data_IF_811364939028
#
_entry.id   IF_811364939028
#
_cell.length_a   1.000
_cell.length_b   1.000
_cell.length_c   1.000
_cell.angle_alpha   90.00
_cell.angle_beta   90.00
_cell.angle_gamma   90.00
#
_symmetry.space_group_name_H-M   'P 1'
#
loop_
_entity.id
_entity.type
_entity.pdbx_description
1 polymer ?
#
# COMPACT_ATOMS: atom_id res chain seq x y z
N UNK A 1 7.22 21.40 -23.12
CA UNK A 1 5.74 21.42 -23.89
C UNK A 1 4.90 20.44 -23.94
N UNK A 2 4.36 19.62 -22.75
CA UNK A 2 3.92 18.10 -23.42
C UNK A 2 2.26 18.40 -23.45
N UNK A 3 2.05 18.05 -24.41
CA UNK A 3 0.36 17.82 -24.70
C UNK A 3 -0.44 16.31 -24.02
N UNK A 4 0.00 16.00 -23.01
CA UNK A 4 -0.49 14.88 -22.36
C UNK A 4 -1.58 15.15 -21.10
N UNK A 5 -2.06 16.36 -20.84
CA UNK A 5 -2.72 16.89 -20.03
C UNK A 5 -4.01 17.12 -20.39
N UNK A 6 -5.41 17.16 -20.02
CA UNK A 6 -6.61 16.66 -19.94
C UNK A 6 -7.01 16.01 -21.25
N UNK A 7 -7.61 14.88 -20.79
CA UNK A 7 -8.48 14.03 -21.14
C UNK A 7 -9.68 12.92 -20.46
N UNK A 8 -10.32 12.37 -19.95
CA UNK A 8 -11.13 12.26 -18.86
C UNK A 8 -10.85 10.17 -19.30
N UNK A 9 -11.81 9.43 -17.99
CA UNK A 9 -11.43 8.53 -17.67
C UNK A 9 -11.83 6.71 -18.57
N UNK A 10 -11.81 7.37 -19.94
CA UNK A 10 -12.23 6.58 -20.61
C UNK A 10 -11.02 5.51 -21.07
N UNK A 11 -9.94 5.69 -20.88
CA UNK A 11 -9.10 5.18 -21.88
C UNK A 11 -8.24 4.02 -20.62
N UNK A 12 -8.99 3.67 -19.76
CA UNK A 12 -8.64 2.66 -19.44
C UNK A 12 -8.97 1.05 -19.93
N UNK A 13 -9.78 1.35 -21.21
CA UNK A 13 -10.08 0.01 -22.16
C UNK A 13 -8.84 -0.49 -23.32
N UNK A 14 -8.10 0.82 -23.47
CA UNK A 14 -7.25 0.73 -24.63
C UNK A 14 -5.59 0.43 -23.50
N UNK A 15 -5.58 0.70 -22.33
CA UNK A 15 -4.63 -0.17 -21.44
C UNK A 15 -5.05 -1.92 -21.15
N UNK A 16 -5.90 -2.18 -20.93
CA UNK A 16 -6.22 -3.33 -20.94
C UNK A 16 -6.11 -3.69 -22.34
N UNK A 17 -5.95 -3.49 -23.52
CA UNK A 17 -6.12 -3.61 -24.65
C UNK A 17 -4.23 -3.95 -25.05
N UNK A 18 -3.50 -3.07 -24.84
CA UNK A 18 -2.19 -3.20 -24.67
C UNK A 18 -1.88 -4.28 -24.35
N UNK A 19 -2.05 -4.61 -22.57
CA UNK A 19 -1.61 -5.42 -21.95
C UNK A 19 -2.24 -6.68 -22.87
N UNK A 20 -3.04 -7.22 -23.30
CA UNK A 20 -3.61 -8.31 -24.02
C UNK A 20 -3.08 -8.46 -25.28
N UNK A 21 -2.31 -7.89 -26.04
CA UNK A 21 -1.49 -7.66 -27.03
C UNK A 21 -0.32 -8.05 -26.56
N UNK A 22 0.55 -8.18 -25.32
CA UNK A 22 1.67 -7.98 -24.68
C UNK A 22 1.83 -9.44 -24.49
N UNK A 23 0.84 -10.12 -24.14
CA UNK A 23 0.80 -11.63 -23.22
C UNK A 23 0.87 -12.48 -24.98
N UNK A 24 -0.28 -11.61 -25.84
CA UNK A 24 -0.29 -12.76 -27.37
C UNK A 24 0.92 -13.34 -27.89
N UNK A 25 2.42 -13.15 -27.50
CA UNK A 25 3.66 -13.80 -28.09
C UNK A 25 4.24 -14.97 -27.27
N UNK A 26 3.85 -15.60 -27.03
CA UNK A 26 4.45 -16.76 -26.58
C UNK A 26 4.11 -17.58 -27.19
N UNK A 27 4.80 -18.68 -28.23
CA UNK A 27 4.88 -19.99 -29.22
C UNK A 27 4.53 -20.79 -28.18
N UNK A 28 4.06 -22.13 -28.60
CA UNK A 28 4.29 -23.70 -28.26
C UNK A 28 2.74 -24.06 -28.05
N UNK A 29 2.63 -24.99 -28.64
CA UNK A 29 1.28 -25.90 -28.83
C UNK A 29 1.31 -26.85 -27.32
N UNK A 30 -0.12 -27.01 -26.72
CA UNK A 30 -0.25 -28.34 -25.81
C UNK A 30 -1.64 -29.28 -26.90
N UNK A 31 -1.83 -30.08 -26.76
CA UNK A 31 -3.01 -30.80 -27.80
C UNK A 31 -4.68 -30.86 -27.12
N UNK A 32 -5.49 -30.62 -27.71
CA UNK A 32 -6.40 -30.94 -27.20
C UNK A 32 -7.40 -32.21 -26.66
N UNK A 33 -8.00 -32.29 -25.38
CA UNK A 33 -9.16 -33.15 -25.16
C UNK A 33 -10.07 -32.89 -24.75
N UNK A 34 -11.19 -33.61 -25.35
CA UNK A 34 -12.20 -34.02 -25.25
C UNK A 34 -13.15 -33.02 -24.31
N UNK A 35 -14.42 -32.89 -24.88
CA UNK A 35 -15.95 -32.53 -24.09
C UNK A 35 -16.23 -33.04 -23.10
N UNK A 36 -17.07 -33.07 -22.07
CA UNK A 36 -18.15 -33.46 -21.35
C UNK A 36 -18.35 -32.46 -20.38
N UNK A 37 -19.57 -32.05 -21.10
CA UNK A 37 -20.35 -30.35 -20.14
C UNK A 37 -20.88 -30.81 -18.66
N UNK A 38 -20.82 -29.55 -18.07
CA UNK A 38 -21.44 -29.45 -17.12
C UNK A 38 -22.25 -27.79 -16.45
N UNK A 39 -23.43 -27.56 -17.02
CA UNK A 39 -23.41 -26.26 -16.77
C UNK A 39 -23.60 -25.69 -15.62
N UNK A 40 -23.03 -25.08 -14.88
CA UNK A 40 -23.30 -24.04 -13.96
C UNK A 40 -22.12 -22.98 -13.82
N UNK A 41 -22.92 -21.96 -14.42
CA UNK A 41 -21.51 -20.55 -14.49
C UNK A 41 -21.96 -20.38 -13.17
N UNK A 42 -20.61 -20.94 -12.64
CA UNK A 42 -20.20 -19.79 -11.44
C UNK A 42 -19.22 -18.68 -11.71
N UNK A 43 -19.44 -17.54 -11.14
CA UNK A 43 -18.11 -16.12 -11.38
C UNK A 43 -17.75 -16.69 -10.02
N UNK A 44 -17.60 -17.73 -9.35
CA UNK A 44 -16.54 -18.07 -8.19
C UNK A 44 -15.10 -18.28 -8.85
N UNK A 45 -14.21 -17.45 -8.94
CA UNK A 45 -12.64 -17.24 -9.17
C UNK A 45 -12.36 -16.24 -9.89
N UNK A 46 -13.34 -15.00 -10.04
CA UNK A 46 -12.52 -14.36 -11.05
C UNK A 46 -11.47 -13.45 -10.05
N UNK A 47 -10.58 -12.96 -9.97
CA UNK A 47 -9.72 -11.65 -9.36
C UNK A 47 -10.86 -10.52 -9.07
N UNK A 48 -10.91 -9.75 -8.20
CA UNK A 48 -11.65 -8.35 -7.99
C UNK A 48 -10.69 -7.67 -8.07
N UNK A 49 -11.39 -6.09 -9.06
CA UNK A 49 -10.70 -5.01 -8.99
C UNK A 49 -9.43 -4.86 -8.53
N UNK A 50 -9.82 -4.82 -7.00
CA UNK A 50 -8.37 -4.73 -6.44
C UNK A 50 -7.76 -5.43 -6.21
N UNK A 51 -7.55 -7.05 -6.64
CA UNK A 51 -6.59 -7.67 -6.45
C UNK A 51 -6.15 -7.94 -7.89
N UNK A 52 -6.92 -7.71 -9.18
CA UNK A 52 -6.25 -7.37 -10.19
C UNK A 52 -5.08 -6.16 -10.39
N UNK A 53 -5.47 -5.03 -9.71
CA UNK A 53 -4.62 -3.59 -9.05
C UNK A 53 -2.76 -4.13 -8.37
N UNK A 54 -3.61 -4.55 -7.85
CA UNK A 54 -2.05 -5.52 -6.78
C UNK A 54 -1.62 -6.12 -7.59
N UNK A 55 -1.93 -7.31 -8.99
CA UNK A 55 -0.96 -7.59 -9.80
C UNK A 55 -0.07 -6.83 -10.57
N UNK A 56 -0.99 -5.87 -11.37
CA UNK A 56 0.01 -4.79 -11.98
C UNK A 56 1.08 -4.14 -10.94
N UNK A 57 0.83 -3.41 -9.54
CA UNK A 57 1.27 -2.86 -8.93
C UNK A 57 2.64 -3.67 -8.71
N UNK A 58 2.59 -4.90 -8.61
CA UNK A 58 3.65 -6.10 -8.22
C UNK A 58 4.51 -6.26 -9.87
N UNK A 59 4.38 -5.15 -10.61
CA UNK A 59 5.39 -5.82 -11.85
C UNK A 59 6.00 -4.29 -12.17
N UNK A 60 5.32 -3.42 -11.70
CA UNK A 60 5.69 -1.74 -11.98
C UNK A 60 7.36 -1.68 -11.92
N UNK A 61 7.80 -0.96 -13.31
CA UNK A 61 9.03 -0.81 -13.64
C UNK A 61 8.94 0.92 -13.95
N UNK A 62 7.97 2.02 -13.79
CA UNK A 62 7.87 3.32 -14.19
C UNK A 62 8.76 4.19 -13.48
N UNK A 63 9.99 3.87 -12.47
CA UNK A 63 10.57 4.54 -11.39
C UNK A 63 12.19 4.46 -11.90
N UNK A 64 13.21 4.11 -12.50
CA UNK A 64 13.95 3.58 -13.55
C UNK A 64 15.04 3.66 -11.86
N UNK A 65 15.04 4.51 -11.29
CA UNK A 65 16.06 5.01 -9.99
C UNK A 65 15.85 4.13 -9.24
N UNK A 66 14.64 3.58 -8.71
CA UNK A 66 13.91 2.67 -8.05
C UNK A 66 14.13 1.37 -7.96
N UNK A 67 13.75 0.93 -9.49
CA UNK A 67 14.17 -0.39 -10.15
C UNK A 67 15.82 -0.28 -9.93
N UNK A 68 16.87 0.20 -9.92
CA UNK A 68 17.57 0.20 -9.80
C UNK A 68 18.33 -0.32 -8.87
N UNK A 69 17.59 0.65 -7.12
CA UNK A 69 17.78 0.30 -6.18
C UNK A 69 17.12 -0.80 -5.35
N UNK A 70 16.08 -0.97 -5.40
CA UNK A 70 15.52 -2.63 -5.32
C UNK A 70 16.11 -3.62 -5.71
N UNK A 71 16.84 -3.76 -6.77
CA UNK A 71 17.74 -5.03 -7.58
C UNK A 71 18.82 -4.72 -6.45
N UNK A 72 19.36 -3.81 -6.81
CA UNK A 72 20.71 -3.87 -6.04
C UNK A 72 20.64 -4.35 -4.04
N UNK A 73 19.76 -3.93 -4.21
CA UNK A 73 19.84 -4.44 -2.56
C UNK A 73 19.34 -6.05 -2.53
N UNK A 74 18.50 -6.41 -3.50
CA UNK A 74 18.23 -7.88 -3.20
C UNK A 74 19.63 -8.45 -3.87
N UNK A 75 20.49 -7.90 -4.85
CA UNK A 75 21.99 -8.75 -5.19
C UNK A 75 22.94 -8.82 -4.17
N UNK A 76 23.34 -7.24 -3.95
CA UNK A 76 24.26 -7.09 -2.76
C UNK A 76 23.58 -7.79 -1.09
N UNK A 77 22.77 -7.30 -0.90
CA UNK A 77 22.50 -8.10 0.48
C UNK A 77 22.81 -7.62 1.67
N UNK A 78 22.42 -7.55 3.05
CA UNK A 78 22.58 -7.25 3.99
C UNK A 78 23.71 -8.09 4.42
N UNK A 79 24.71 -8.18 5.26
CA UNK A 79 25.25 -9.69 5.64
C UNK A 79 24.55 -10.18 6.47
N UNK A 80 23.26 -9.70 7.66
CA UNK A 80 22.62 -10.17 8.09
C UNK A 80 21.28 -11.34 7.63
N UNK A 81 21.19 -10.61 6.08
CA UNK A 81 20.29 -11.56 5.37
C UNK A 81 20.88 -12.06 4.25
N UNK A 82 21.85 -12.66 4.49
CA UNK A 82 23.01 -12.53 2.97
C UNK A 82 21.94 -14.07 2.38
N UNK A 83 22.09 -15.22 3.00
CA UNK A 83 21.24 -16.14 2.37
C UNK A 83 19.86 -16.16 2.40
N UNK A 84 19.01 -15.11 2.38
CA UNK A 84 17.94 -14.68 2.10
C UNK A 84 17.28 -14.32 1.17
N UNK A 85 16.28 -14.79 0.95
CA UNK A 85 15.36 -14.08 -1.20
C UNK A 85 14.94 -12.64 -0.36
N UNK A 86 15.27 -11.99 -1.23
CA UNK A 86 14.39 -10.85 -1.55
C UNK A 86 13.39 -10.66 -2.32
N UNK A 87 12.76 -9.82 -2.25
CA UNK A 87 11.24 -9.50 -3.64
C UNK A 87 11.74 -8.52 -4.66
N UNK A 88 12.21 -7.74 -4.03
CA UNK A 88 12.92 -6.92 -4.77
C UNK A 88 12.22 -6.21 -6.46
N UNK A 89 11.25 -6.40 -5.91
CA UNK A 89 9.62 -5.78 -6.44
C UNK A 89 8.80 -4.60 -6.13
N UNK A 90 7.81 -3.75 -6.33
CA UNK A 90 6.99 -3.26 -6.05
C UNK A 90 6.47 -3.84 -5.06
N UNK A 91 6.28 -3.43 -3.51
CA UNK A 91 5.27 -4.53 -2.78
C UNK A 91 4.06 -4.34 -2.56
N UNK A 92 3.03 -4.70 -2.93
CA UNK A 92 1.87 -4.33 -2.75
C UNK A 92 1.38 -4.18 -1.83
N UNK A 93 -0.35 -3.53 -1.66
CA UNK A 93 -0.58 -3.34 -0.22
C UNK A 93 -0.84 -4.67 0.32
N UNK A 94 -1.35 -4.92 2.00
CA UNK A 94 -1.22 -5.67 2.47
C UNK A 94 -2.43 -5.48 3.80
N UNK A 95 -3.45 -6.86 3.63
CA UNK A 95 -4.35 -6.71 4.72
C UNK A 95 -5.91 -7.33 4.28
N UNK A 96 -6.67 -7.51 5.11
CA UNK A 96 -8.06 -7.44 4.66
C UNK A 96 -8.64 -6.97 3.32
N UNK A 97 -9.10 -8.32 2.31
CA UNK A 97 -9.34 -7.47 1.08
C UNK A 97 -10.94 -6.69 0.98
N UNK A 98 -11.86 -6.79 2.63
CA UNK A 98 -12.96 -5.95 2.34
C UNK A 98 -12.53 -5.08 3.41
N UNK A 99 -11.67 -4.91 3.62
CA UNK A 99 -11.35 -3.75 4.73
C UNK A 99 -11.40 -1.84 4.47
N UNK A 100 -12.27 -1.32 4.74
CA UNK A 100 -12.05 -0.32 4.39
C UNK A 100 -11.40 0.90 5.36
N UNK A 101 -11.14 0.55 6.36
CA UNK A 101 -9.59 0.96 7.16
C UNK A 101 -8.38 1.03 6.73
N UNK A 102 -7.89 1.87 6.71
CA UNK A 102 -6.73 2.19 5.60
C UNK A 102 -5.27 2.63 6.85
N UNK A 103 -4.50 1.76 7.00
CA UNK A 103 -3.31 2.50 7.24
C UNK A 103 -2.09 2.60 6.22
N UNK A 104 -1.72 4.07 6.42
CA UNK A 104 -0.96 4.84 5.23
C UNK A 104 0.31 4.77 5.56
N UNK A 105 1.89 4.21 5.08
CA UNK A 105 2.80 4.35 5.40
C UNK A 105 3.44 5.33 4.26
N UNK A 106 4.86 5.32 3.92
CA UNK A 106 5.67 5.94 3.19
C UNK A 106 6.01 5.28 1.94
N UNK A 107 6.99 4.50 1.99
CA UNK A 107 7.22 3.24 1.38
C UNK A 107 8.00 1.88 1.72
N UNK A 108 7.72 1.17 1.24
CA UNK A 108 9.35 0.11 1.73
C UNK A 108 10.49 0.06 1.99
N UNK A 109 10.91 -0.35 3.21
CA UNK A 109 12.33 -0.11 3.49
C UNK A 109 12.78 -1.42 2.79
N UNK A 110 13.98 -0.85 2.97
CA UNK A 110 15.58 -1.65 1.71
C UNK A 110 15.37 -3.01 2.29
N UNK A 111 15.77 -3.34 3.10
CA UNK A 111 16.00 -4.86 4.09
C UNK A 111 14.62 -5.14 4.59
N UNK A 112 13.58 -4.85 5.00
CA UNK A 112 12.18 -5.03 5.39
C UNK A 112 11.71 -5.36 4.28
N UNK A 113 10.18 -4.87 3.63
CA UNK A 113 9.49 -4.70 2.92
C UNK A 113 10.13 -5.60 1.44
N UNK A 114 11.06 -4.79 1.18
CA UNK A 114 11.87 -5.27 -0.24
C UNK A 114 12.58 -6.41 -0.25
N UNK A 115 13.04 -6.90 0.94
CA UNK A 115 12.95 -8.32 1.32
C UNK A 115 12.36 -9.01 0.92
N UNK A 116 11.12 -9.03 2.06
CA UNK A 116 10.52 -9.68 2.75
C UNK A 116 8.45 -9.89 1.70
N UNK A 117 8.50 -8.92 0.91
CA UNK A 117 7.17 -8.83 -0.27
C UNK A 117 5.86 -8.23 0.76
N UNK A 118 6.35 -8.03 2.03
CA UNK A 118 5.04 -7.43 2.40
C UNK A 118 5.13 -6.12 3.11
N UNK A 119 4.55 -5.53 3.47
CA UNK A 119 4.35 -3.67 3.78
C UNK A 119 4.74 -3.92 5.69
N UNK A 120 5.60 -2.87 6.12
CA UNK A 120 6.02 -3.18 7.71
C UNK A 120 6.44 -4.83 7.99
N UNK A 121 7.03 -5.69 7.10
CA UNK A 121 7.76 -7.02 7.52
C UNK A 121 8.95 -7.00 7.45
N UNK A 122 9.61 -7.68 8.77
CA UNK A 122 11.44 -7.98 8.58
C UNK A 122 11.75 -6.52 8.71
N UNK A 123 11.35 -5.53 9.51
CA UNK A 123 11.99 -4.25 10.06
C UNK A 123 11.55 -3.63 10.95
N UNK A 124 12.23 -2.59 11.94
CA UNK A 124 12.10 -2.14 13.58
C UNK A 124 10.33 -1.34 13.34
N UNK A 125 10.17 -0.33 12.76
CA UNK A 125 8.85 -0.38 12.59
C UNK A 125 8.35 -0.71 12.09
N UNK A 126 8.18 -1.86 11.20
CA UNK A 126 7.25 -3.25 11.29
C UNK A 126 6.69 -3.50 12.44
N UNK A 127 7.78 -3.91 13.88
CA UNK A 127 7.88 -4.69 15.27
C UNK A 127 6.61 -3.70 16.01
N UNK A 128 6.61 -2.51 15.69
CA UNK A 128 5.98 -1.80 16.56
C UNK A 128 4.20 -1.84 15.76
N UNK A 129 4.72 -1.35 14.78
CA UNK A 129 3.37 -1.65 14.08
C UNK A 129 2.35 -2.73 14.00
N UNK A 130 2.74 -4.07 14.33
CA UNK A 130 2.25 -5.12 14.42
C UNK A 130 1.95 -5.07 15.60
N UNK A 131 2.85 -5.06 16.50
CA UNK A 131 2.77 -5.32 17.91
C UNK A 131 1.51 -4.29 18.31
N UNK A 132 1.08 -3.05 18.17
CA UNK A 132 0.02 -2.39 18.55
C UNK A 132 -1.14 -2.55 18.09
N UNK A 133 -1.34 -3.17 16.67
CA UNK A 133 -2.35 -3.80 16.44
C UNK A 133 -2.45 -5.23 17.12
N UNK A 134 -2.22 -6.22 17.33
CA UNK A 134 -2.03 -7.09 17.61
C UNK A 134 -2.55 -6.76 19.51
N UNK A 135 -2.03 -5.68 20.40
CA UNK A 135 -2.71 -5.97 21.40
C UNK A 135 -4.04 -5.33 21.14
N UNK A 136 -4.27 -4.58 19.92
CA UNK A 136 -6.15 -4.05 19.54
C UNK A 136 -6.66 -5.43 18.70
N UNK A 137 -6.14 -6.56 18.85
CA UNK A 137 -6.74 -7.58 18.32
C UNK A 137 -7.25 -7.29 16.46
N UNK A 138 -6.39 -6.66 16.02
CA UNK A 138 -6.37 -6.16 14.47
C UNK A 138 -5.68 -7.23 13.49
N UNK A 139 -4.52 -7.93 14.36
CA UNK A 139 -3.91 -8.99 13.28
C UNK A 139 -3.76 -9.90 14.01
N UNK A 140 -3.13 -11.49 13.61
CA UNK A 140 -3.18 -12.53 13.88
C UNK A 140 -1.92 -12.71 14.78
N UNK A 141 -0.79 -11.97 14.65
CA UNK A 141 0.11 -12.11 15.22
C UNK A 141 1.14 -10.80 15.64
N UNK A 142 1.77 -10.85 16.68
CA UNK A 142 2.39 -9.84 17.39
C UNK A 142 4.41 -9.65 16.62
N UNK A 143 4.53 -10.64 15.82
CA UNK A 143 5.85 -9.91 14.73
C UNK A 143 5.63 -10.34 13.55
N UNK A 144 5.82 -10.31 13.00
CA UNK A 144 6.12 -10.44 11.46
C UNK A 144 7.68 -10.53 10.43
N UNK A 145 7.97 -11.69 10.35
CA UNK A 145 9.47 -11.79 9.79
C UNK A 145 9.86 -12.24 8.28
N UNK A 146 8.98 -12.90 7.78
CA UNK A 146 8.96 -13.00 6.56
C UNK A 146 7.23 -12.94 5.82
N UNK A 147 6.91 -12.98 4.81
CA UNK A 147 5.67 -13.12 4.07
C UNK A 147 4.59 -14.59 4.52
N UNK A 148 5.69 -15.45 4.66
CA UNK A 148 4.95 -16.80 5.02
C UNK A 148 4.62 -17.50 6.16
N UNK A 149 4.84 -16.28 7.06
CA UNK A 149 4.71 -16.51 8.67
C UNK A 149 3.64 -16.69 9.19
N UNK A 150 2.20 -16.60 8.50
CA UNK A 150 0.60 -16.57 8.97
C UNK A 150 0.05 -15.16 9.25
N UNK A 151 1.12 -14.39 8.99
CA UNK A 151 0.29 -12.78 9.47
C UNK A 151 -1.45 -12.34 8.68
N UNK A 152 -1.31 -12.12 9.57
CA UNK A 152 -3.15 -11.49 8.61
C UNK A 152 -3.41 -10.28 9.71
N UNK A 153 -4.30 -9.44 8.55
CA UNK A 153 -4.64 -7.87 9.23
C UNK A 153 -6.15 -7.79 8.90
N UNK A 154 -6.77 -8.08 9.78
CA UNK A 154 -8.20 -8.14 9.93
C UNK A 154 -9.11 -6.98 9.62
N UNK A 155 -8.75 -6.31 10.84
CA UNK A 155 -9.52 -4.70 10.48
C UNK A 155 -8.96 -3.70 9.74
N UNK A 156 -8.16 -4.15 8.82
CA UNK A 156 -7.27 -2.85 7.73
C UNK A 156 -7.18 -3.23 6.92
N UNK A 157 -6.36 -2.66 6.16
CA UNK A 157 -5.26 -2.87 5.10
C UNK A 157 -4.02 -1.18 5.06
N UNK A 158 -2.64 -1.94 4.80
CA UNK A 158 -1.92 -1.33 4.96
C UNK A 158 -1.49 -1.05 3.65
N UNK A 159 -1.21 0.22 2.95
CA UNK A 159 -0.94 1.04 1.35
C UNK A 159 0.12 1.88 1.62
N UNK A 160 0.89 1.80 0.99
CA UNK A 160 2.51 3.30 0.83
C UNK A 160 2.08 3.11 -0.48
N UNK A 161 2.33 4.93 0.23
CA UNK A 161 2.12 5.95 -1.28
C UNK A 161 3.26 5.88 -2.98
N UNK A 162 4.30 4.90 -2.13
CA UNK A 162 5.49 4.75 -2.73
C UNK A 162 5.34 3.13 -2.94
N UNK A 163 5.43 2.45 -3.70
CA UNK A 163 5.44 0.57 -3.42
C UNK A 163 6.94 0.61 -3.57
N UNK A 164 7.48 1.12 -4.11
CA UNK A 164 9.31 0.71 -4.59
C UNK A 164 10.21 1.43 -3.12
N UNK A 165 11.02 0.52 -2.79
CA UNK A 165 11.90 1.10 -1.83
C UNK A 165 12.64 2.35 -2.23
N UNK A 166 12.97 2.83 -1.69
CA UNK A 166 13.81 4.36 -2.30
C UNK A 166 15.31 4.18 -1.13
N UNK A 167 16.28 4.79 -1.98
CA UNK A 167 17.44 5.27 -1.00
C UNK A 167 17.20 5.62 -0.17
N UNK A 168 18.07 5.55 1.00
CA UNK A 168 17.72 6.33 2.36
C UNK A 168 16.43 6.58 2.94
N UNK A 169 15.30 5.71 2.60
CA UNK A 169 14.08 6.03 2.41
C UNK A 169 13.44 7.23 2.36
N UNK A 170 14.19 8.27 0.93
CA UNK A 170 13.45 9.15 0.63
C UNK A 170 12.91 8.88 -1.02
N UNK A 171 12.20 9.00 -1.33
CA UNK A 171 11.38 8.99 -2.23
C UNK A 171 11.81 10.42 -3.03
N UNK A 172 12.11 10.98 -4.47
CA UNK A 172 11.63 12.01 -4.71
C UNK A 172 10.28 12.67 -5.04
N UNK A 173 10.33 13.83 -5.50
CA UNK A 173 8.78 14.00 -5.66
C UNK A 173 8.29 13.79 -6.98
N UNK A 174 9.46 13.62 -8.31
CA UNK A 174 8.90 13.24 -9.26
C UNK A 174 8.67 11.37 -9.37
N UNK A 175 9.19 10.75 -7.96
CA UNK A 175 8.72 9.52 -7.84
C UNK A 175 7.09 9.00 -7.37
N UNK A 176 7.61 10.26 -6.06
CA UNK A 176 5.86 9.89 -5.27
C UNK A 176 4.66 10.69 -6.07
N UNK A 177 5.18 11.52 -7.45
CA UNK A 177 4.00 11.65 -8.58
C UNK A 177 4.02 10.16 -9.23
N UNK A 178 4.97 9.42 -9.88
CA UNK A 178 4.58 8.93 -10.50
C UNK A 178 4.07 7.62 -9.92
N UNK A 179 3.99 7.03 -8.82
CA UNK A 179 3.66 6.26 -7.65
C UNK A 179 2.26 6.75 -7.43
N UNK A 180 1.75 8.00 -7.81
CA UNK A 180 0.59 8.26 -6.98
C UNK A 180 -0.94 7.72 -7.34
N UNK A 181 -0.76 7.45 -9.19
CA UNK A 181 -1.58 6.70 -9.78
C UNK A 181 -2.26 5.20 -9.25
N UNK A 182 -1.12 4.72 -8.41
CA UNK A 182 -1.47 3.19 -7.72
C UNK A 182 -2.25 3.61 -6.58
N UNK A 183 -1.73 4.99 -5.65
CA UNK A 183 -2.25 4.76 -4.68
C UNK A 183 -4.01 5.98 -4.56
N UNK A 184 -3.79 6.64 -5.66
CA UNK A 184 -5.42 7.26 -6.29
C UNK A 184 -5.95 5.96 -6.75
N UNK A 185 -6.14 4.94 -7.32
CA UNK A 185 -6.52 3.99 -7.97
C UNK A 185 -7.09 3.08 -6.51
N UNK A 186 -5.84 2.57 -5.87
CA UNK A 186 -6.48 1.89 -4.26
C UNK A 186 -7.49 2.31 -3.12
N UNK A 187 -7.25 3.91 -3.33
CA UNK A 187 -8.32 4.77 -2.52
C UNK A 187 -9.44 4.72 -3.30
N UNK A 188 -9.78 4.64 -4.16
CA UNK A 188 -11.16 5.04 -5.02
C UNK A 188 -11.62 3.22 -5.04
N UNK A 189 -11.06 2.59 -4.99
CA UNK A 189 -11.41 0.98 -5.14
C UNK A 189 -11.96 0.34 -3.32
N UNK A 190 -11.09 1.08 -2.91
CA UNK A 190 -11.08 0.68 -0.99
C UNK A 190 -12.33 1.83 -0.64
N UNK A 191 -12.30 2.40 -1.29
CA UNK A 191 -13.69 3.89 -0.54
C UNK A 191 -13.14 4.28 0.71
N UNK A 192 -12.20 4.44 1.54
CA UNK A 192 -11.96 4.90 2.74
C UNK A 192 -12.94 5.10 4.11
N UNK A 193 -13.32 4.47 4.85
CA UNK A 193 -13.87 5.24 6.07
C UNK A 193 -13.35 5.76 7.30
N UNK A 194 -12.14 4.96 7.27
CA UNK A 194 -10.89 6.00 8.36
C UNK A 194 -9.46 5.73 7.80
N UNK A 195 -9.02 6.60 8.34
CA UNK A 195 -7.39 6.23 7.31
C UNK A 195 -6.36 6.78 8.51
N UNK A 196 -5.37 6.18 9.08
CA UNK A 196 -4.28 6.58 9.86
C UNK A 196 -3.17 5.94 8.66
N UNK A 197 -2.82 8.05 8.92
CA UNK A 197 -1.58 8.47 8.31
C UNK A 197 0.20 8.32 9.04
N UNK A 198 0.93 7.86 8.65
CA UNK A 198 2.14 7.41 9.48
C UNK A 198 3.07 8.42 8.86
N UNK A 199 3.19 9.63 9.72
CA UNK A 199 4.39 10.15 9.60
C UNK A 199 4.15 11.85 8.67
N UNK A 200 4.43 12.60 8.55
CA UNK A 200 4.17 14.51 7.81
C UNK A 200 3.89 13.27 5.88
N UNK A 201 4.57 12.47 5.61
CA UNK A 201 5.02 12.02 4.29
C UNK A 201 3.14 11.34 3.98
N UNK A 202 3.30 10.43 5.08
CA UNK A 202 1.64 9.94 4.76
C UNK A 202 0.14 10.66 4.29
N UNK A 203 0.66 11.50 5.41
CA UNK A 203 -0.39 12.49 5.98
C UNK A 203 -0.71 13.15 4.40
N UNK A 204 0.44 13.55 4.00
CA UNK A 204 0.68 14.35 3.02
C UNK A 204 -0.02 13.82 1.66
N UNK A 205 0.47 12.91 1.68
CA UNK A 205 0.08 12.06 0.73
C UNK A 205 -1.53 11.49 0.40
N UNK A 206 -2.38 11.60 1.23
CA UNK A 206 -3.93 11.15 1.76
C UNK A 206 -4.64 12.62 1.36
N UNK A 207 -4.21 13.71 1.92
CA UNK A 207 -4.36 14.93 1.48
C UNK A 207 -4.13 15.43 -0.28
N UNK A 208 -3.23 14.67 -0.68
CA UNK A 208 -2.48 15.13 -2.03
C UNK A 208 -4.01 14.09 -2.78
N UNK A 209 -3.75 13.09 -2.47
CA UNK A 209 -4.65 12.23 -3.36
C UNK A 209 -6.53 12.51 -2.95
N UNK A 210 -6.61 12.95 -2.17
CA UNK A 210 -8.30 13.55 -1.76
C UNK A 210 -8.44 14.76 -2.13
N UNK A 211 -7.31 15.39 -2.64
CA UNK A 211 -7.85 16.44 -3.53
C UNK A 211 -7.96 16.26 -5.04
N UNK A 212 -7.16 15.45 -5.07
CA UNK A 212 -7.42 14.82 -6.60
C UNK A 212 -8.41 13.98 -6.72
N UNK A 213 -9.09 13.75 -5.89
CA UNK A 213 -10.46 12.77 -5.62
C UNK A 213 -11.33 13.67 -5.60
N UNK A 214 -11.16 15.00 -5.27
CA UNK A 214 -12.41 15.84 -5.58
C UNK A 214 -13.17 15.43 -3.53
N UNK A 215 -12.25 15.17 -2.44
CA UNK A 215 -12.69 15.10 -1.72
C UNK A 215 -12.79 16.61 -0.71
N UNK A 216 -13.90 16.96 -0.31
CA UNK A 216 -14.46 18.11 0.75
C UNK A 216 -13.58 17.91 1.82
N UNK A 217 -13.20 19.63 2.54
CA UNK A 217 -12.25 19.73 3.42
C UNK A 217 -10.87 19.20 3.60
N UNK A 218 -10.47 19.04 2.54
CA UNK A 218 -8.68 18.74 1.62
C UNK A 218 -7.28 20.19 2.23
N UNK A 219 -8.62 21.10 1.47
CA UNK A 219 -7.72 22.65 1.67
C UNK A 219 -8.30 23.43 2.44
N UNK A 220 -7.30 24.82 3.03
CA UNK A 220 -6.48 24.55 3.07
C UNK A 220 -5.61 22.76 3.46
N UNK A 221 -4.61 22.95 3.35
CA UNK A 221 -4.39 21.45 3.94
C UNK A 221 -3.97 21.24 5.15
N UNK A 222 -5.28 20.02 6.07
CA UNK A 222 -5.22 20.28 7.62
C UNK A 222 -3.28 19.91 7.94
N UNK A 223 -3.24 20.68 8.99
CA UNK A 223 -1.67 20.11 10.19
C UNK A 223 -1.76 19.07 10.23
N UNK A 224 -0.76 18.45 10.47
CA UNK A 224 -0.72 17.28 10.91
C UNK A 224 -0.18 17.39 12.17
N UNK A 225 -0.70 16.54 12.98
CA UNK A 225 -0.35 15.98 14.23
C UNK A 225 -0.20 14.71 14.74
N UNK A 226 0.26 14.25 15.56
CA UNK A 226 0.12 12.25 16.69
C UNK A 226 -1.13 12.51 17.42
N UNK A 227 -1.95 11.91 16.85
CA UNK A 227 -3.36 11.61 17.21
C UNK A 227 -4.44 12.48 16.84
N UNK A 228 -3.83 13.38 15.64
CA UNK A 228 -4.91 14.24 15.61
C UNK A 228 -5.94 13.32 14.47
N UNK A 229 -7.07 14.00 14.69
CA UNK A 229 -8.24 13.61 13.96
C UNK A 229 -8.58 14.57 12.65
N UNK A 230 -9.08 14.38 11.86
CA UNK A 230 -9.74 15.24 10.50
C UNK A 230 -10.99 14.43 9.86
N UNK A 231 -11.87 15.22 9.58
CA UNK A 231 -12.97 14.84 8.70
C UNK A 231 -12.98 15.20 7.91
N UNK A 232 -12.95 14.55 6.35
CA UNK A 232 -13.30 14.81 5.19
C UNK A 232 -14.59 14.29 4.62
N UNK A 233 -14.99 14.61 3.93
CA UNK A 233 -16.06 14.35 2.64
C UNK A 233 -15.73 13.88 1.41
N UNK A 234 -15.70 12.39 0.89
CA UNK A 234 -15.56 11.24 0.18
C UNK A 234 -16.95 11.20 -0.66
N UNK A 235 -17.05 11.40 -2.44
CA UNK A 235 -17.86 10.84 -2.69
C UNK A 235 -18.60 9.42 -2.01
N UNK A 236 -18.24 8.67 -1.31
CA UNK A 236 -18.59 7.96 -0.66
C UNK A 236 -18.72 8.29 0.92
N UNK A 237 -18.73 8.95 0.97
CA UNK A 237 -18.88 9.61 2.54
C UNK A 237 -18.20 10.09 3.24
N UNK A 238 -18.49 10.36 4.05
CA UNK A 238 -16.78 10.59 5.70
C UNK A 238 -16.12 9.62 5.87
N UNK A 239 -15.14 10.32 5.63
CA UNK A 239 -13.71 9.71 5.90
C UNK A 239 -13.11 10.09 6.93
N UNK A 240 -12.25 9.94 8.49
CA UNK A 240 -12.11 10.12 9.62
C UNK A 240 -10.52 9.85 9.05
N UNK A 241 -9.44 11.07 9.12
CA UNK A 241 -8.01 10.85 8.67
C UNK A 241 -7.35 11.08 9.91
N UNK A 242 -6.62 9.96 10.54
CA UNK A 242 -5.83 9.87 11.59
C UNK A 242 -4.23 10.43 11.82
N UNK A 243 -3.75 11.51 12.09
CA UNK A 243 -2.61 11.35 12.22
C UNK A 243 -1.39 10.49 13.16
N UNK A 244 -0.50 10.13 12.69
CA UNK A 244 0.25 9.38 14.00
C UNK A 244 1.55 9.87 13.60
N UNK A 245 2.72 9.68 14.75
CA UNK A 245 3.83 9.92 13.96
C UNK A 245 4.82 8.12 13.78
N UNK A 246 5.12 8.60 12.57
CA UNK A 246 5.81 7.04 12.22
C UNK A 246 6.66 6.00 13.10
N UNK A 247 6.26 5.14 12.90
CA UNK A 247 7.04 4.09 13.94
C UNK A 247 8.26 4.39 14.02
N UNK A 248 9.31 5.07 13.51
CA UNK A 248 11.20 4.82 12.67
C UNK A 248 11.65 4.95 14.23
N UNK A 249 12.54 4.75 13.87
CA UNK A 249 13.69 3.91 14.70
C UNK A 249 13.98 5.22 15.62
N UNK A 250 14.28 6.79 14.83
CA UNK A 250 14.61 8.06 15.25
C UNK A 250 12.96 8.69 16.18
N UNK A 251 11.97 8.25 15.69
CA UNK A 251 11.14 8.55 16.19
C UNK A 251 11.03 7.87 17.92
N UNK A 252 10.96 6.82 17.42
CA UNK A 252 11.02 5.51 18.85
C UNK A 252 11.95 5.60 20.19
N UNK A 253 12.97 5.53 19.46
CA UNK A 253 15.08 5.91 20.33
C UNK A 253 14.79 7.58 21.03
N UNK A 254 13.99 8.42 20.03
CA UNK A 254 14.24 10.34 21.32
C UNK A 254 12.63 10.00 21.98
N UNK A 255 11.80 8.92 21.82
CA UNK A 255 10.24 8.92 22.80
C UNK A 255 9.59 10.06 22.04
N UNK A 256 9.52 10.70 21.19
CA UNK A 256 8.93 11.01 20.27
C UNK A 256 7.33 10.87 20.29
N UNK A 257 7.34 8.91 19.89
CA UNK A 257 6.93 8.52 19.66
C UNK A 257 6.58 6.83 20.65
N UNK A 258 5.88 7.04 21.77
CA UNK A 258 6.05 5.83 22.67
C UNK A 258 4.73 4.53 22.65
N UNK A 259 4.99 3.51 23.31
CA UNK A 259 4.18 2.56 22.62
C UNK A 259 2.57 2.68 23.03
N UNK A 260 2.46 3.71 24.14
CA UNK A 260 1.31 3.97 24.82
C UNK A 260 0.66 5.20 23.74
N UNK A 261 1.59 6.05 23.23
CA UNK A 261 1.19 6.99 22.28
C UNK A 261 0.61 6.19 20.45
N UNK A 262 1.64 5.32 20.40
CA UNK A 262 0.99 4.28 19.37
C UNK A 262 -0.92 3.71 19.43
N UNK A 263 -0.64 3.07 20.42
CA UNK A 263 -1.41 2.60 21.01
C UNK A 263 -2.79 2.69 21.27
N UNK A 264 -2.31 4.19 21.62
CA UNK A 264 -3.43 5.08 20.89
C UNK A 264 -4.00 5.68 19.77
N UNK A 265 -3.68 6.11 19.09
CA UNK A 265 -3.39 6.38 17.81
C UNK A 265 -4.02 5.22 17.38
N UNK A 266 -4.15 3.83 16.96
CA UNK A 266 -4.33 2.70 16.51
C UNK A 266 -5.44 2.63 17.37
N UNK A 267 -6.20 2.71 18.52
CA UNK A 267 -7.30 2.65 19.14
C UNK A 267 -8.66 3.78 18.57
N UNK A 268 -7.62 4.90 18.32
CA UNK A 268 -8.65 5.98 17.96
C UNK A 268 -9.33 5.72 16.39
N UNK A 269 -7.98 5.07 15.55
CA UNK A 269 -8.06 5.26 13.85
C UNK A 269 -9.17 3.07 13.86
N UNK A 270 -9.01 2.76 14.85
CA UNK A 270 -9.78 1.15 14.91
C UNK A 270 -11.57 2.02 14.92
N UNK A 271 -11.58 2.89 16.18
CA UNK A 271 -12.93 3.27 16.64
C UNK A 271 -13.46 4.46 15.80
N UNK A 272 -12.64 4.82 14.37
CA UNK A 272 -13.39 5.59 13.48
C UNK A 272 -14.22 5.08 12.45
N UNK A 273 -15.36 5.46 11.54
CA UNK A 273 -15.91 5.29 11.02
C UNK A 273 -17.08 4.37 10.91
N UNK A 274 -17.21 3.87 12.44
CA UNK A 274 -18.70 3.34 12.91
C UNK A 274 -19.50 4.33 12.99
N UNK A 275 -19.46 5.61 12.76
CA UNK A 275 -20.76 6.66 13.29
C UNK A 275 -21.34 7.19 12.04
#
# INVERSE_FOLDING_TARGET
MVEWIQEPVERVEDSVEWARESVGKAHGGTPSIGHAGHSRSSEEGLPTPLQKLQAFISVCEACPRLVGWRRQLGEEKRAAYSDQPYWSRPVPSFGNPEARRVIVGLAPSGHGSNRTGRNFTGDPSGRWLYRALFKAGACTRETSEAAGDGMEVTGARIIPPVHCAPPQNKPTPTEMETCRQWFVREMQLIQPIAILALGQIGWNSVFQVGAALGWKGVRPRPKFGHNSSVRVMADWGEVAVIGCYHPSQRNTSTKLLTEEKLDAAIATFLGAGDR
#
